data_IF_000944691699
#
_entry.id   IF_000944691699
#
_cell.length_a   1.000
_cell.length_b   1.000
_cell.length_c   1.000
_cell.angle_alpha   90.00
_cell.angle_beta   90.00
_cell.angle_gamma   90.00
#
_symmetry.space_group_name_H-M   'P 1'
#
loop_
_entity.id
_entity.type
_entity.pdbx_description
1 polymer ?
#
# COMPACT_ATOMS: atom_id res chain seq x y z
N UNK A 1 -59.36 -22.30 -13.69
CA UNK A 1 -59.66 -22.11 -12.16
C UNK A 1 -58.20 -22.15 -11.53
N UNK A 2 -58.32 -23.36 -11.43
CA UNK A 2 -56.94 -24.23 -10.45
C UNK A 2 -55.23 -24.33 -11.33
N UNK A 3 -54.90 -23.80 -12.53
CA UNK A 3 -54.17 -24.21 -13.04
C UNK A 3 -53.01 -22.60 -12.71
N UNK A 4 -53.63 -21.56 -12.60
CA UNK A 4 -52.94 -19.92 -12.39
C UNK A 4 -52.38 -19.92 -10.89
N UNK A 5 -52.99 -20.18 -9.81
CA UNK A 5 -52.56 -20.18 -8.88
C UNK A 5 -51.19 -21.17 -8.35
N UNK A 6 -50.57 -22.01 -8.84
CA UNK A 6 -49.69 -22.91 -8.84
C UNK A 6 -48.00 -22.42 -9.47
N UNK A 7 -48.77 -21.08 -10.27
CA UNK A 7 -47.95 -20.58 -11.18
C UNK A 7 -47.01 -19.26 -10.45
N UNK A 8 -47.72 -18.71 -9.89
CA UNK A 8 -47.26 -17.34 -8.66
C UNK A 8 -46.68 -17.97 -7.27
N UNK A 9 -47.61 -18.95 -6.81
CA UNK A 9 -46.70 -19.90 -5.74
C UNK A 9 -45.13 -19.85 -5.79
N UNK A 10 -44.44 -20.17 -7.35
CA UNK A 10 -43.17 -20.68 -7.50
C UNK A 10 -42.17 -19.67 -8.04
N UNK A 11 -42.90 -18.68 -8.59
CA UNK A 11 -42.17 -17.46 -8.53
C UNK A 11 -41.60 -16.79 -7.45
N UNK A 12 -42.41 -16.84 -6.32
CA UNK A 12 -42.24 -16.19 -5.14
C UNK A 12 -40.98 -16.97 -4.04
N UNK A 13 -40.04 -18.53 -4.67
CA UNK A 13 -39.54 -19.33 -3.97
C UNK A 13 -37.82 -18.97 -4.67
N UNK A 14 -38.00 -18.08 -5.50
CA UNK A 14 -36.57 -17.76 -6.76
C UNK A 14 -36.33 -16.21 -6.05
N UNK A 15 -36.66 -15.49 -4.97
CA UNK A 15 -35.95 -14.46 -4.62
C UNK A 15 -35.22 -15.02 -3.42
N UNK A 16 -34.47 -16.38 -2.93
CA UNK A 16 -34.29 -16.25 -1.64
C UNK A 16 -32.87 -17.38 -2.01
N UNK A 17 -31.86 -16.91 -3.12
CA UNK A 17 -31.17 -17.64 -3.41
C UNK A 17 -29.90 -16.95 -4.15
N UNK A 18 -29.90 -15.57 -3.41
CA UNK A 18 -28.83 -14.59 -4.15
C UNK A 18 -28.47 -13.74 -2.88
N UNK A 19 -27.80 -14.47 -1.85
CA UNK A 19 -27.52 -13.99 -0.73
C UNK A 19 -26.63 -14.63 0.12
N UNK A 20 -25.50 -13.77 0.09
CA UNK A 20 -23.78 -13.86 -0.07
C UNK A 20 -22.84 -14.83 -0.23
N UNK A 21 -22.39 -15.02 -1.03
CA UNK A 21 -20.89 -15.83 -1.04
C UNK A 21 -20.11 -14.22 -0.81
N UNK A 22 -19.84 -14.31 1.01
CA UNK A 22 -19.38 -13.42 1.77
C UNK A 22 -17.93 -14.31 1.37
N UNK A 23 -17.10 -13.31 0.51
CA UNK A 23 -15.45 -13.93 0.39
C UNK A 23 -15.09 -14.13 1.82
N UNK A 24 -14.85 -15.37 2.14
CA UNK A 24 -13.83 -14.95 3.45
C UNK A 24 -12.55 -14.48 2.97
N UNK A 25 -12.73 -12.84 3.60
CA UNK A 25 -11.86 -12.01 3.60
C UNK A 25 -10.42 -13.63 4.07
N UNK A 26 -9.61 -13.45 3.15
CA UNK A 26 -8.32 -14.23 3.64
C UNK A 26 -7.88 -13.69 4.36
N UNK A 27 -7.74 -13.63 5.46
CA UNK A 27 -6.34 -12.96 6.16
C UNK A 27 -5.37 -13.08 5.43
N UNK A 28 -4.64 -11.85 5.11
CA UNK A 28 -3.62 -11.48 4.34
C UNK A 28 -2.14 -12.14 5.37
N UNK A 29 -1.97 -13.06 5.38
CA UNK A 29 -0.82 -13.54 6.25
C UNK A 29 0.10 -12.72 6.26
N UNK A 30 0.14 -12.24 7.35
CA UNK A 30 0.94 -11.53 7.99
C UNK A 30 2.12 -11.69 7.95
N UNK A 31 3.08 -11.82 6.97
CA UNK A 31 4.51 -12.04 7.27
C UNK A 31 5.28 -11.02 8.55
N UNK A 32 5.54 -12.17 9.57
CA UNK A 32 6.01 -11.71 10.57
C UNK A 32 7.63 -10.89 9.90
N UNK A 33 7.45 -9.88 9.83
CA UNK A 33 8.70 -9.13 9.70
C UNK A 33 9.66 -9.37 10.80
N UNK A 34 11.05 -10.12 10.61
CA UNK A 34 11.61 -9.61 11.85
C UNK A 34 12.37 -8.21 11.79
N UNK A 35 11.88 -7.38 11.69
CA UNK A 35 12.21 -6.44 11.59
C UNK A 35 11.98 -5.41 13.21
N UNK A 36 13.05 -5.09 13.35
CA UNK A 36 13.54 -4.55 14.74
C UNK A 36 12.07 -3.43 15.38
N UNK A 37 11.20 -3.32 16.38
CA UNK A 37 10.19 -2.94 16.63
C UNK A 37 9.98 -1.07 16.13
N UNK A 38 11.05 -0.52 16.22
CA UNK A 38 11.41 0.37 16.09
C UNK A 38 12.17 0.96 14.79
N UNK A 39 12.07 0.00 13.66
CA UNK A 39 12.19 0.62 12.62
C UNK A 39 11.31 1.46 11.45
N UNK A 40 12.05 2.38 11.40
CA UNK A 40 11.21 3.93 10.85
C UNK A 40 11.27 4.08 9.89
N UNK A 41 9.96 3.37 9.07
CA UNK A 41 9.71 3.22 7.57
C UNK A 41 8.66 4.26 7.21
N UNK A 42 8.62 5.39 7.61
CA UNK A 42 8.46 6.87 7.27
C UNK A 42 8.90 7.42 6.33
N UNK A 43 8.20 7.76 5.21
CA UNK A 43 8.51 8.40 4.02
C UNK A 43 8.90 9.83 3.60
N UNK A 44 9.03 10.40 5.06
CA UNK A 44 9.47 11.58 5.38
C UNK A 44 10.52 11.66 6.16
N UNK A 45 12.13 12.60 6.19
CA UNK A 45 12.87 12.57 6.91
C UNK A 45 13.66 13.73 6.99
N UNK A 46 13.88 14.80 8.05
CA UNK A 46 14.89 15.51 8.32
C UNK A 46 16.05 15.54 8.46
N UNK A 47 16.96 15.81 7.55
CA UNK A 47 18.29 15.67 7.22
C UNK A 47 19.00 15.97 9.23
N UNK A 48 20.32 14.94 9.30
CA UNK A 48 20.45 15.02 10.76
C UNK A 48 20.75 16.37 11.42
N UNK A 49 21.34 17.50 10.37
CA UNK A 49 21.43 19.21 10.91
C UNK A 49 19.92 19.59 10.88
N UNK A 50 19.15 19.37 10.64
CA UNK A 50 17.79 20.21 10.44
C UNK A 50 17.47 21.13 9.29
N UNK A 51 18.17 20.85 8.31
CA UNK A 51 18.39 21.83 7.26
C UNK A 51 17.55 21.54 5.89
N UNK A 52 17.07 20.20 6.14
CA UNK A 52 16.35 19.96 4.81
C UNK A 52 15.16 18.86 5.76
N UNK A 53 14.01 18.66 4.96
CA UNK A 53 12.95 18.00 4.69
C UNK A 53 12.92 17.59 3.37
N UNK A 54 12.99 15.81 3.53
CA UNK A 54 13.25 14.88 2.49
C UNK A 54 11.85 14.49 2.26
N UNK A 55 11.21 14.00 1.40
CA UNK A 55 10.14 13.00 1.21
C UNK A 55 10.28 12.37 -0.30
N UNK A 56 10.09 11.03 0.00
CA UNK A 56 10.20 10.28 -1.57
C UNK A 56 8.70 9.16 -1.43
N UNK A 57 8.31 9.64 -2.89
CA UNK A 57 6.96 8.35 -3.09
C UNK A 57 7.16 8.04 -4.17
N UNK A 58 6.68 6.62 -4.01
CA UNK A 58 6.62 5.63 -5.08
C UNK A 58 5.74 5.76 -6.27
N UNK A 59 6.24 5.72 -7.36
CA UNK A 59 5.42 5.83 -8.44
C UNK A 59 4.11 4.64 -8.95
N UNK A 60 4.28 3.91 -8.34
CA UNK A 60 3.72 2.00 -8.01
C UNK A 60 3.54 1.94 -6.62
N UNK A 61 1.97 1.99 -6.06
CA UNK A 61 1.61 1.07 -4.90
C UNK A 61 0.50 -0.15 -5.44
N UNK A 62 0.56 -1.20 -4.75
CA UNK A 62 2.01 -1.96 -3.78
C UNK A 62 3.27 -1.55 -4.75
N UNK A 63 4.31 -1.67 -3.93
CA UNK A 63 5.59 -2.24 -4.69
C UNK A 63 6.08 -3.46 -5.38
N UNK A 64 5.99 -3.54 -6.91
CA UNK A 64 6.35 -4.53 -7.26
C UNK A 64 8.14 -5.17 -7.21
N UNK A 65 7.15 -6.53 -6.81
CA UNK A 65 8.91 -7.06 -6.51
C UNK A 65 9.55 -7.84 -7.86
N UNK A 66 10.98 -7.58 -8.08
CA UNK A 66 11.44 -7.90 -9.29
C UNK A 66 11.29 -6.72 -10.33
N UNK A 67 11.21 -5.80 -10.06
CA UNK A 67 10.66 -4.26 -10.99
C UNK A 67 11.41 -3.58 -11.25
N UNK A 68 11.77 -2.61 -12.51
CA UNK A 68 12.25 -1.93 -12.36
C UNK A 68 11.04 -0.48 -11.51
N UNK A 69 11.94 -0.05 -10.55
CA UNK A 69 11.17 0.98 -9.59
C UNK A 69 11.49 2.39 -9.96
N UNK A 70 10.28 3.60 -10.33
CA UNK A 70 10.16 4.82 -10.52
C UNK A 70 9.33 5.60 -9.23
N UNK A 71 10.80 6.86 -8.38
CA UNK A 71 10.49 7.21 -7.41
C UNK A 71 10.58 9.01 -7.19
N UNK A 72 9.51 9.86 -7.17
CA UNK A 72 9.49 11.28 -6.79
C UNK A 72 10.60 11.80 -5.46
N UNK A 73 11.43 12.15 -5.11
CA UNK A 73 12.31 13.20 -4.56
C UNK A 73 11.77 14.37 -4.37
N UNK A 74 11.24 14.92 -3.24
CA UNK A 74 10.66 16.58 -3.02
C UNK A 74 11.85 16.24 -1.85
N UNK A 75 12.70 17.48 -2.23
CA UNK A 75 13.85 18.45 -0.87
C UNK A 75 13.03 19.75 -0.85
N UNK A 76 12.81 20.27 0.10
CA UNK A 76 12.56 21.57 0.96
C UNK A 76 13.70 22.13 2.12
N UNK A 77 13.30 23.12 2.50
CA UNK A 77 13.96 23.34 3.45
C UNK A 77 12.56 23.09 4.54
N UNK A 78 13.03 23.51 6.08
CA UNK A 78 11.96 23.09 7.02
C UNK A 78 10.83 24.44 7.00
N UNK A 79 10.68 25.56 6.36
CA UNK A 79 10.65 26.73 5.85
C UNK A 79 9.34 26.08 4.65
N UNK A 80 9.47 24.99 3.88
CA UNK A 80 8.91 24.79 2.54
C UNK A 80 9.93 25.60 1.84
N UNK A 81 10.46 25.75 1.44
CA UNK A 81 11.39 26.66 0.51
C UNK A 81 11.77 25.33 -0.45
N UNK A 82 11.87 25.19 -1.99
CA UNK A 82 12.61 24.34 -2.68
C UNK A 82 13.93 24.49 -2.73
N UNK A 83 14.62 23.55 -2.37
CA UNK A 83 16.32 23.16 -2.89
C UNK A 83 16.80 23.24 -3.88
N UNK A 84 17.29 24.33 -4.03
CA UNK A 84 17.82 24.49 -5.89
C UNK A 84 19.16 23.97 -5.55
N UNK A 85 19.80 23.65 -6.85
CA UNK A 85 21.06 23.23 -7.27
C UNK A 85 21.42 22.11 -6.31
N UNK A 86 21.08 21.43 -6.09
CA UNK A 86 20.95 19.90 -4.87
C UNK A 86 21.95 18.98 -5.82
N UNK A 87 23.06 18.57 -4.82
CA UNK A 87 23.77 17.27 -5.66
C UNK A 87 22.77 16.15 -4.85
N UNK A 88 22.50 14.99 -5.26
CA UNK A 88 21.94 14.15 -5.00
C UNK A 88 22.32 12.84 -5.20
N UNK A 89 22.58 11.82 -4.48
CA UNK A 89 23.64 10.66 -4.33
C UNK A 89 22.62 9.65 -3.52
N UNK A 90 22.34 8.15 -4.30
CA UNK A 90 21.64 7.49 -3.76
C UNK A 90 22.01 5.93 -3.59
N UNK A 91 21.91 5.48 -2.42
CA UNK A 91 22.85 4.50 -2.16
C UNK A 91 21.73 3.35 -1.48
N UNK A 92 21.80 2.21 -1.90
CA UNK A 92 20.73 0.84 -1.30
C UNK A 92 21.28 0.24 -0.24
N UNK A 93 21.10 -0.70 0.37
CA UNK A 93 21.83 -1.84 1.36
C UNK A 93 20.39 -2.70 1.99
N UNK A 94 20.74 -3.51 2.68
CA UNK A 94 20.06 -4.56 3.42
C UNK A 94 20.46 -4.61 4.79
N UNK A 95 20.18 -3.74 6.05
CA UNK A 95 20.46 -3.39 7.17
C UNK A 95 20.37 -5.08 7.78
N UNK A 96 19.40 -5.91 7.79
CA UNK A 96 18.80 -6.62 8.47
C UNK A 96 19.60 -8.20 7.58
N UNK A 97 20.17 -7.90 6.23
CA UNK A 97 20.78 -8.91 5.77
C UNK A 97 22.50 -8.74 5.74
N UNK A 98 22.94 -9.62 6.47
CA UNK A 98 24.66 -9.08 6.65
C UNK A 98 25.42 -9.03 5.08
N UNK A 99 24.74 -8.81 4.16
CA UNK A 99 25.22 -9.03 2.81
C UNK A 99 23.96 -7.63 1.87
N UNK A 100 24.58 -6.67 1.30
CA UNK A 100 24.11 -5.92 1.02
C UNK A 100 24.55 -4.70 -0.23
#
# INVERSE_FOLDING_TARGET
MRRYFLLLGVLLLLAAAIGGCGGAATPAMQMSSNAPADTDFGTTRASDGGLFQVTYTPALEPIAINELHQWTLHVETPEGAPVDDAVIAVSGGMPEHNHG
#
